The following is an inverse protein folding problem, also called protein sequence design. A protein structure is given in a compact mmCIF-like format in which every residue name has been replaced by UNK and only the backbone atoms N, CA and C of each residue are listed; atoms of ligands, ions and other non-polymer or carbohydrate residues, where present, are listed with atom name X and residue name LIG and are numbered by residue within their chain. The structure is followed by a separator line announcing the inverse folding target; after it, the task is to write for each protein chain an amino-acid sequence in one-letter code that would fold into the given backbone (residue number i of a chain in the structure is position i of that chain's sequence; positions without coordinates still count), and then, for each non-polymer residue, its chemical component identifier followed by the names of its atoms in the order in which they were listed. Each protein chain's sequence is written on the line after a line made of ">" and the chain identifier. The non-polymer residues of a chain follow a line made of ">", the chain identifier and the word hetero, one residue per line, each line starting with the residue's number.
data_IF_830344404307
#
_entry.id   IF_830344404307
#
_cell.length_a   1.000
_cell.length_b   1.000
_cell.length_c   1.000
_cell.angle_alpha   90.00
_cell.angle_beta   90.00
_cell.angle_gamma   90.00
#
_symmetry.space_group_name_H-M   'P 1'
#
loop_
_entity.id
_entity.type
_entity.pdbx_description
1 polymer ?
#
# COMPACT_ATOMS: atom_id res chain seq x y z
N UNK A 1 -8.82 1.52 37.53
CA UNK A 1 -9.34 1.42 36.31
C UNK A 1 -8.54 0.56 35.45
N UNK A 2 -8.65 -1.13 35.22
CA UNK A 2 -8.51 -1.64 34.84
C UNK A 2 -7.80 -1.34 32.83
N UNK A 3 -6.85 -1.30 32.81
CA UNK A 3 -6.40 -1.53 30.96
C UNK A 3 -6.53 -3.15 30.50
N UNK A 4 -7.59 -3.15 29.92
CA UNK A 4 -8.19 -4.15 29.48
C UNK A 4 -7.27 -4.54 28.29
N UNK A 5 -6.33 -5.87 28.31
CA UNK A 5 -5.42 -6.80 27.37
C UNK A 5 -6.42 -6.88 26.53
N UNK A 6 -6.99 -6.43 25.68
CA UNK A 6 -7.66 -7.21 24.41
C UNK A 6 -6.34 -6.87 23.45
N UNK A 7 -5.59 -8.29 23.94
CA UNK A 7 -4.88 -9.05 22.84
C UNK A 7 -5.85 -10.07 22.18
N UNK A 8 -6.54 -9.99 21.61
CA UNK A 8 -7.09 -10.55 20.66
C UNK A 8 -5.76 -11.34 19.82
N UNK A 9 -6.73 -12.61 19.83
CA UNK A 9 -5.32 -12.95 19.18
C UNK A 9 -5.29 -13.01 17.98
N UNK A 10 -4.21 -12.45 17.22
CA UNK A 10 -4.14 -12.23 15.83
C UNK A 10 -4.89 -13.61 15.24
N UNK A 11 -5.68 -13.00 14.20
CA UNK A 11 -6.86 -13.49 13.20
C UNK A 11 -5.94 -14.48 12.74
N UNK A 12 -6.55 -15.72 12.31
CA UNK A 12 -5.89 -16.74 11.42
C UNK A 12 -5.54 -16.22 10.29
N UNK A 13 -6.20 -15.43 9.65
CA UNK A 13 -6.39 -15.02 8.47
C UNK A 13 -4.89 -14.41 8.32
N UNK A 14 -4.28 -13.01 9.42
CA UNK A 14 -2.82 -13.12 9.04
C UNK A 14 -1.49 -13.51 9.14
N UNK A 15 -1.59 -14.86 9.71
CA UNK A 15 -0.69 -16.41 9.54
C UNK A 15 -0.80 -16.69 8.48
N UNK A 16 -1.93 -17.04 8.08
CA UNK A 16 -2.26 -17.69 6.85
C UNK A 16 -1.27 -16.60 5.04
N UNK A 17 -2.02 -15.23 5.44
CA UNK A 17 -1.43 -14.20 4.56
C UNK A 17 0.07 -14.04 4.67
N UNK A 18 1.15 -14.02 5.45
CA UNK A 18 2.53 -13.90 5.93
C UNK A 18 2.90 -15.11 5.58
N UNK A 19 2.92 -16.21 5.97
CA UNK A 19 2.83 -18.35 5.74
C UNK A 19 2.64 -17.77 4.12
N UNK A 20 1.52 -17.46 3.63
CA UNK A 20 1.59 -17.33 1.67
C UNK A 20 2.27 -16.39 1.30
N UNK A 21 3.22 -15.17 1.88
CA UNK A 21 4.44 -14.92 1.59
C UNK A 21 5.39 -15.10 1.72
N UNK A 22 5.67 -16.11 2.44
CA UNK A 22 6.81 -16.93 2.54
C UNK A 22 7.70 -16.19 3.37
N UNK A 23 7.15 -15.26 4.41
CA UNK A 23 7.57 -15.26 5.53
C UNK A 23 7.75 -16.48 6.69
N UNK A 24 8.81 -16.39 7.44
CA UNK A 24 8.88 -17.28 8.88
C UNK A 24 8.66 -17.09 9.91
N UNK A 25 9.34 -15.66 10.26
CA UNK A 25 9.53 -15.02 11.65
C UNK A 25 8.36 -14.15 11.79
N UNK A 26 6.78 -14.89 11.47
CA UNK A 26 5.19 -14.33 11.86
C UNK A 26 5.36 -13.81 13.20
N UNK A 27 5.57 -13.80 13.42
CA UNK A 27 5.31 -13.59 15.68
C UNK A 27 6.16 -12.07 15.39
N UNK A 28 7.47 -11.93 15.14
CA UNK A 28 7.99 -10.59 14.68
C UNK A 28 7.14 -9.41 14.40
N UNK A 29 6.31 -9.84 13.21
CA UNK A 29 5.71 -8.43 12.47
C UNK A 29 4.37 -8.15 13.08
N UNK A 30 3.59 -9.68 13.85
CA UNK A 30 2.51 -9.33 14.23
C UNK A 30 3.05 -8.37 15.52
N UNK A 31 3.80 -8.86 16.50
CA UNK A 31 3.91 -7.35 17.85
C UNK A 31 4.50 -6.12 17.17
N UNK A 32 5.37 -6.28 16.33
CA UNK A 32 5.58 -4.60 15.44
C UNK A 32 4.32 -4.02 14.73
N UNK A 33 3.32 -4.68 14.55
CA UNK A 33 2.15 -4.24 14.49
C UNK A 33 1.21 -3.27 15.56
N UNK A 34 1.82 -3.64 16.50
CA UNK A 34 1.62 -2.89 18.13
C UNK A 34 2.47 -1.56 18.24
N UNK A 35 3.41 -1.78 17.68
CA UNK A 35 4.55 -0.41 18.41
C UNK A 35 3.62 0.66 17.87
N UNK A 36 4.05 1.83 18.51
CA UNK A 36 3.56 3.48 17.89
C UNK A 36 4.39 3.79 16.98
N UNK A 37 5.51 3.62 16.87
CA UNK A 37 6.36 4.15 15.52
C UNK A 37 5.68 3.42 14.76
N UNK A 38 5.00 2.16 14.03
CA UNK A 38 4.82 1.62 13.36
C UNK A 38 3.16 2.67 13.09
N UNK A 39 2.61 2.73 13.62
CA UNK A 39 1.37 3.68 13.64
C UNK A 39 1.91 5.01 13.45
N UNK A 40 2.94 5.74 13.99
CA UNK A 40 3.13 7.23 13.56
C UNK A 40 3.94 6.77 12.13
N UNK A 41 4.28 6.18 11.21
CA UNK A 41 5.11 5.58 10.17
C UNK A 41 3.73 5.90 9.21
N UNK A 42 2.83 4.61 9.56
CA UNK A 42 1.70 4.82 8.65
C UNK A 42 0.86 6.41 8.47
N UNK A 43 0.76 6.95 9.56
CA UNK A 43 0.36 8.01 9.91
C UNK A 43 0.95 9.57 8.46
N UNK A 44 2.02 9.34 9.11
CA UNK A 44 2.99 9.79 8.16
C UNK A 44 2.80 9.48 6.73
N UNK A 45 3.20 8.63 6.24
CA UNK A 45 3.07 7.94 4.77
C UNK A 45 1.42 8.46 4.39
N UNK A 46 0.54 8.38 5.18
CA UNK A 46 -0.48 8.91 4.61
C UNK A 46 -0.81 10.82 4.38
N UNK A 47 -0.21 11.10 5.13
CA UNK A 47 -0.33 12.01 5.35
C UNK A 47 0.88 12.83 4.21
N UNK A 48 1.27 12.60 3.70
CA UNK A 48 2.51 12.41 2.55
C UNK A 48 1.64 12.41 1.48
N UNK A 49 0.87 11.16 1.51
CA UNK A 49 -0.12 11.53 0.09
C UNK A 49 -1.31 12.35 0.19
N UNK A 50 -1.67 12.60 1.04
CA UNK A 50 -2.42 13.95 1.25
C UNK A 50 -1.57 15.69 0.37
N UNK A 51 -0.58 15.38 1.14
CA UNK A 51 0.10 16.55 0.50
C UNK A 51 0.38 16.93 -0.55
N UNK A 52 0.20 15.50 -1.48
CA UNK A 52 0.10 15.82 -2.93
C UNK A 52 -1.17 15.80 -3.22
N UNK A 53 -2.41 16.22 -2.55
CA UNK A 53 -3.11 16.49 -3.27
C UNK A 53 -4.25 15.50 -3.02
N UNK A 54 -3.91 13.99 -2.46
CA UNK A 54 -4.89 12.54 -2.99
C UNK A 54 -6.24 13.15 -2.26
N UNK A 55 -6.88 12.27 -2.27
CA UNK A 55 -8.68 12.27 -2.22
C UNK A 55 -9.68 10.87 -2.13
N UNK A 56 -8.84 9.76 -2.34
CA UNK A 56 -8.78 8.62 -2.44
C UNK A 56 -7.50 7.64 -2.96
N UNK A 57 -7.63 6.07 -2.87
CA UNK A 57 -6.74 5.26 -3.57
C UNK A 57 -7.11 4.27 -4.68
N UNK A 58 -6.16 3.37 -6.00
CA UNK A 58 -4.85 4.24 -5.17
C UNK A 58 -4.71 5.87 -5.82
N UNK A 59 -3.17 6.11 -5.44
CA UNK A 59 -2.96 7.18 -5.63
C UNK A 59 -1.52 6.94 -6.04
N UNK A 60 -0.75 7.36 -7.21
CA UNK A 60 0.29 7.25 -7.60
C UNK A 60 1.45 8.73 -8.26
N UNK A 61 2.00 8.82 -7.35
CA UNK A 61 2.99 9.87 -7.42
C UNK A 61 4.35 9.33 -8.24
N UNK A 62 4.12 10.12 -9.79
CA UNK A 62 5.19 9.65 -10.39
C UNK A 62 6.48 11.07 -10.32
N UNK A 63 7.84 10.46 -9.73
CA UNK A 63 8.96 11.84 -10.28
C UNK A 63 9.36 11.51 -11.57
N UNK A 64 9.30 12.48 -11.91
CA UNK A 64 10.07 12.96 -13.65
C UNK A 64 10.67 14.03 -13.62
N UNK A 65 12.24 14.09 -13.96
CA UNK A 65 12.38 15.51 -14.05
C UNK A 65 12.76 16.57 -13.40
N UNK A 66 12.58 16.20 -11.79
CA UNK A 66 12.15 16.76 -11.10
C UNK A 66 11.04 17.73 -10.16
N UNK A 67 10.17 17.06 -11.43
CA UNK A 67 8.48 17.39 -11.13
C UNK A 67 7.92 16.24 -10.26
N UNK A 68 6.87 16.31 -9.74
CA UNK A 68 6.02 15.28 -9.00
C UNK A 68 4.82 15.37 -9.73
N UNK A 69 3.90 13.99 -10.31
CA UNK A 69 3.06 14.13 -11.07
C UNK A 69 2.12 13.04 -10.22
N UNK A 70 1.09 13.54 -10.25
CA UNK A 70 0.30 12.71 -9.51
C UNK A 70 -1.28 12.30 -10.17
N UNK A 71 -1.64 10.90 -9.89
CA UNK A 71 -2.57 9.98 -10.75
C UNK A 71 -3.51 9.18 -9.95
N UNK A 72 -4.93 9.75 -9.69
CA UNK A 72 -5.66 8.73 -9.22
C UNK A 72 -5.93 7.54 -9.85
N UNK A 73 -6.34 6.73 -9.17
CA UNK A 73 -7.26 5.37 -10.12
C UNK A 73 -6.12 4.46 -10.93
N UNK A 74 -6.54 2.93 -10.95
CA UNK A 74 -5.62 2.43 -11.61
C UNK A 74 -6.16 2.07 -13.11
N UNK A 75 -6.97 2.93 -13.68
CA UNK A 75 -7.28 3.39 -14.79
C UNK A 75 -6.44 4.01 -15.50
N UNK A 76 -5.11 4.75 -14.68
CA UNK A 76 -4.11 5.73 -15.45
C UNK A 76 -2.77 5.15 -15.83
N UNK A 77 -2.84 4.08 -15.88
CA UNK A 77 -1.61 3.38 -16.05
C UNK A 77 -0.60 3.85 -17.52
N UNK A 78 -1.19 3.82 -18.04
CA UNK A 78 -1.05 4.36 -19.50
C UNK A 78 -0.76 5.92 -20.00
N UNK A 79 -1.59 6.86 -18.94
CA UNK A 79 -1.08 8.48 -18.90
C UNK A 79 0.55 8.12 -18.13
N UNK A 80 0.44 7.38 -17.24
CA UNK A 80 1.98 7.10 -16.67
C UNK A 80 2.76 6.68 -17.54
N UNK A 81 2.59 5.41 -18.09
CA UNK A 81 3.35 4.98 -19.44
C UNK A 81 3.69 6.03 -20.30
N UNK A 82 3.04 7.01 -20.99
CA UNK A 82 3.38 8.11 -21.45
C UNK A 82 4.27 8.95 -20.81
N UNK A 83 3.79 9.39 -19.77
CA UNK A 83 4.30 10.58 -18.90
C UNK A 83 6.02 9.84 -18.68
N UNK A 84 6.09 8.60 -18.85
CA UNK A 84 7.80 7.95 -18.27
C UNK A 84 8.23 7.68 -19.93
N UNK A 85 8.07 7.78 -20.50
CA UNK A 85 8.28 7.86 -22.31
C UNK A 85 8.66 6.11 -22.74
N UNK A 86 7.30 4.81 -21.66
CA UNK A 86 7.10 3.73 -22.25
C UNK A 86 6.00 3.41 -23.01
N UNK A 87 5.93 2.21 -23.46
CA UNK A 87 4.79 2.02 -24.09
C UNK A 87 3.90 0.92 -23.43
N UNK A 88 2.76 1.71 -23.47
CA UNK A 88 1.69 1.07 -22.67
C UNK A 88 1.33 -0.44 -23.37
N UNK A 89 1.50 -1.61 -23.01
CA UNK A 89 1.15 -2.97 -23.72
C UNK A 89 -0.06 -3.65 -23.73
N UNK A 90 -1.06 -2.84 -22.74
CA UNK A 90 -2.16 -3.21 -22.23
C UNK A 90 -2.56 -3.78 -21.13
N UNK A 91 -3.42 -3.83 -20.39
CA UNK A 91 -3.84 -4.89 -19.02
C UNK A 91 -2.72 -6.01 -19.00
N UNK A 92 -3.00 -7.76 -18.44
CA UNK A 92 -3.25 -8.45 -18.08
C UNK A 92 -4.28 -9.11 -19.25
N UNK A 93 -5.09 -8.48 -20.23
CA UNK A 93 -6.50 -8.63 -21.01
C UNK A 93 -6.53 -10.32 -20.81
N UNK A 94 -5.63 -11.25 -21.44
CA UNK A 94 -5.68 -12.91 -21.36
C UNK A 94 -6.41 -13.46 -19.76
N UNK A 95 -6.27 -12.37 -19.01
CA UNK A 95 -6.85 -13.07 -17.64
C UNK A 95 -7.94 -11.99 -16.81
N UNK A 96 -8.72 -11.01 -18.23
CA UNK A 96 -9.94 -10.66 -18.04
C UNK A 96 -11.13 -11.64 -18.27
N UNK A 97 -12.16 -11.40 -17.42
CA UNK A 97 -13.29 -12.13 -16.99
C UNK A 97 -14.38 -11.78 -17.38
N UNK A 98 -14.02 -10.14 -18.20
CA UNK A 98 -15.51 -9.33 -18.76
C UNK A 98 -15.15 -10.02 -20.29
#
# INVERSE_FOLDING_TARGET
>A
MKLVDNHEKPFEAEFQVLAACGITNITHYLEKMNEDSIGADLEMNTSEALDTGAFGAPWIVVHKNGERHAFFGSDRLHLIAHLIGENFTDGLQKYSKL
#
